data_IF_787288533830
#
_entry.id   IF_787288533830
#
_cell.length_a   1.000
_cell.length_b   1.000
_cell.length_c   1.000
_cell.angle_alpha   90.00
_cell.angle_beta   90.00
_cell.angle_gamma   90.00
#
_symmetry.space_group_name_H-M   'P 1'
#
loop_
_entity.id
_entity.type
_entity.pdbx_description
1 polymer ?
#
# COMPACT_ATOMS: atom_id res chain seq x y z
N UNK A 1 -7.83 0.72 -5.78
CA UNK A 1 -7.51 -0.77 -5.16
C UNK A 1 -8.50 -1.75 -5.63
N UNK A 2 -8.24 -2.66 -6.39
CA UNK A 2 -9.29 -3.87 -6.13
C UNK A 2 -8.64 -4.64 -5.04
N UNK A 3 -9.58 -5.26 -4.35
CA UNK A 3 -9.37 -6.37 -3.74
C UNK A 3 -10.82 -7.02 -3.45
N UNK A 4 -10.68 -8.43 -4.02
CA UNK A 4 -12.41 -8.87 -3.82
C UNK A 4 -11.77 -10.53 -3.04
N UNK A 5 -12.46 -10.73 -2.03
CA UNK A 5 -12.71 -11.45 -0.95
C UNK A 5 -10.34 -12.01 -0.37
N UNK A 6 -9.69 -11.13 -0.01
CA UNK A 6 -8.22 -11.13 0.26
C UNK A 6 -7.65 -11.71 -1.31
N UNK A 7 -8.39 -11.61 -2.53
CA UNK A 7 -7.45 -11.73 -3.50
C UNK A 7 -7.60 -10.22 -4.74
N UNK A 8 -6.37 -10.35 -4.89
CA UNK A 8 -6.24 -8.64 -5.88
C UNK A 8 -5.36 -7.95 -5.56
N UNK A 9 -5.27 -6.63 -5.84
CA UNK A 9 -4.00 -5.74 -5.42
C UNK A 9 -4.24 -4.74 -4.42
N UNK A 10 -3.01 -4.08 -3.72
CA UNK A 10 -3.41 -3.84 -2.75
C UNK A 10 -1.47 -2.81 -2.77
N UNK A 11 -1.54 -1.69 -2.52
CA UNK A 11 -0.25 -0.85 -2.29
C UNK A 11 0.03 -1.06 -0.29
N UNK A 12 1.10 -1.66 -0.03
CA UNK A 12 1.77 -1.37 1.11
C UNK A 12 3.22 -0.92 1.37
N UNK A 13 2.94 -0.46 2.07
CA UNK A 13 4.48 0.35 2.67
C UNK A 13 3.88 2.05 2.55
N UNK A 14 4.55 2.67 3.55
CA UNK A 14 4.82 4.29 3.61
C UNK A 14 6.14 4.17 3.72
N UNK A 15 7.10 4.69 3.07
CA UNK A 15 8.78 4.85 3.13
C UNK A 15 8.91 5.88 2.20
N UNK A 16 9.81 6.38 2.96
CA UNK A 16 10.51 7.87 1.78
C UNK A 16 9.97 9.14 2.05
N UNK A 17 9.07 9.47 3.05
CA UNK A 17 8.18 10.71 3.29
C UNK A 17 9.12 11.84 2.75
N UNK A 18 8.66 12.18 1.54
CA UNK A 18 9.27 13.47 1.06
C UNK A 18 8.70 14.47 1.73
N UNK A 19 9.25 16.60 1.53
CA UNK A 19 8.94 17.35 1.93
C UNK A 19 7.68 17.58 1.15
N UNK A 20 7.40 17.14 -0.12
CA UNK A 20 5.94 17.51 -0.97
C UNK A 20 4.80 16.85 -0.65
N UNK A 21 4.75 15.91 0.53
CA UNK A 21 4.00 14.89 0.99
C UNK A 21 3.92 13.34 0.36
N UNK A 22 4.76 13.09 -0.39
CA UNK A 22 4.81 11.80 -1.42
C UNK A 22 5.56 10.48 -0.69
N UNK A 23 4.70 9.40 -0.67
CA UNK A 23 5.99 8.51 0.15
C UNK A 23 5.43 7.48 -1.59
N UNK A 24 7.09 6.34 -0.59
CA UNK A 24 6.20 5.19 -1.50
C UNK A 24 6.11 3.98 -1.16
N UNK A 25 5.39 4.02 -2.06
CA UNK A 25 4.38 2.17 -1.29
C UNK A 25 4.59 1.00 -2.76
N UNK A 26 5.13 0.15 -2.50
CA UNK A 26 4.91 -1.07 -3.18
C UNK A 26 3.69 -1.61 -3.38
N UNK A 27 3.03 -2.23 -4.77
CA UNK A 27 2.08 -2.84 -4.85
C UNK A 27 2.40 -3.99 -4.95
N UNK A 28 1.14 -4.81 -3.89
CA UNK A 28 1.59 -5.92 -4.05
C UNK A 28 0.44 -6.80 -4.95
N UNK A 29 0.54 -7.71 -5.74
CA UNK A 29 -0.81 -9.01 -5.81
C UNK A 29 -0.95 -10.12 -4.63
N UNK A 30 -2.39 -9.54 -4.14
CA UNK A 30 -2.22 -10.56 -2.50
C UNK A 30 -3.19 -11.51 -3.20
N UNK A 31 -3.02 -12.67 -2.40
CA UNK A 31 -3.70 -14.05 -2.18
C UNK A 31 -4.31 -14.44 -1.23
N UNK A 32 -5.61 -14.61 -0.41
CA UNK A 32 -5.54 -14.94 0.50
C UNK A 32 -5.51 -13.98 2.10
N UNK A 33 -5.16 -12.69 1.64
CA UNK A 33 -4.50 -12.05 2.16
C UNK A 33 -3.10 -11.50 2.53
N UNK A 34 -2.23 -12.79 1.79
CA UNK A 34 -0.81 -12.67 1.79
C UNK A 34 -0.10 -12.12 0.40
N UNK A 35 0.83 -11.43 0.80
CA UNK A 35 1.54 -10.68 -0.84
C UNK A 35 2.38 -11.72 -1.11
N UNK A 36 2.24 -12.23 -2.50
CA UNK A 36 2.53 -13.23 -3.17
C UNK A 36 3.57 -12.17 -3.97
N UNK A 37 3.15 -11.35 -4.98
CA UNK A 37 3.96 -11.05 -5.82
C UNK A 37 4.47 -9.31 -5.61
N UNK A 38 5.50 -9.06 -5.46
CA UNK A 38 5.88 -7.27 -6.11
C UNK A 38 5.28 -7.59 -7.33
N UNK A 39 4.53 -5.92 -7.56
CA UNK A 39 4.24 -6.11 -9.19
C UNK A 39 4.58 -4.70 -9.54
N UNK A 40 5.12 -3.85 -8.27
CA UNK A 40 6.27 -2.83 -8.55
C UNK A 40 6.34 -1.59 -7.61
N UNK A 41 7.17 -0.82 -7.75
CA UNK A 41 7.52 0.18 -6.03
C UNK A 41 6.80 1.50 -7.17
N UNK A 42 6.00 2.44 -6.29
CA UNK A 42 5.59 3.54 -6.99
C UNK A 42 5.69 4.30 -5.85
N UNK A 43 6.17 5.60 -6.16
CA UNK A 43 5.82 7.33 -5.43
C UNK A 43 4.63 7.46 -5.59
N UNK A 44 3.83 7.76 -4.38
CA UNK A 44 2.62 8.13 -4.50
C UNK A 44 2.07 9.73 -3.61
N UNK A 45 1.70 10.22 -4.70
CA UNK A 45 1.57 11.88 -4.05
C UNK A 45 -0.08 11.88 -3.57
N UNK A 46 -0.48 11.73 -1.91
CA UNK A 46 -1.78 11.81 -1.40
C UNK A 46 -2.15 13.39 -2.23
N UNK A 47 -3.34 13.50 -2.89
CA UNK A 47 -3.77 14.82 -3.47
C UNK A 47 -3.93 16.16 -2.17
N UNK A 48 -3.50 15.28 -0.79
CA UNK A 48 -4.43 16.07 0.09
C UNK A 48 -3.72 17.08 0.93
N UNK A 49 -2.04 16.59 0.89
CA UNK A 49 -0.74 17.58 1.77
C UNK A 49 -0.13 18.47 0.78
N UNK A 50 -1.34 20.00 0.93
CA UNK A 50 -0.60 21.19 0.50
C UNK A 50 -1.94 22.06 1.15
N UNK A 51 -2.78 22.30 2.04
CA UNK A 51 -3.10 22.93 3.10
C UNK A 51 -3.10 23.41 4.29
N UNK A 52 -1.92 24.17 4.26
CA UNK A 52 -1.96 25.00 4.73
C UNK A 52 -2.24 26.21 4.96
N UNK A 53 -3.74 26.83 5.41
CA UNK A 53 -4.86 27.46 5.89
C UNK A 53 -3.78 28.57 6.74
N UNK A 54 -3.34 29.98 6.33
CA UNK A 54 -3.24 30.82 6.97
C UNK A 54 -4.79 31.61 6.46
N UNK A 55 -5.66 31.32 7.76
CA UNK A 55 -6.96 31.65 7.90
C UNK A 55 -8.03 31.33 6.64
N UNK A 56 -8.74 29.94 7.25
CA UNK A 56 -10.17 29.68 6.72
C UNK A 56 -10.54 29.76 5.49
N UNK A 57 -9.99 29.41 4.25
CA UNK A 57 -10.99 30.29 3.17
C UNK A 57 -9.91 28.79 1.77
N UNK A 58 -10.75 28.08 2.40
CA UNK A 58 -9.88 26.81 0.91
C UNK A 58 -10.10 26.59 -0.20
N UNK A 59 -8.84 27.39 -0.77
CA UNK A 59 -9.15 27.59 -2.30
C UNK A 59 -9.11 26.41 -2.93
N UNK A 60 -9.85 26.55 -3.47
CA UNK A 60 -10.53 24.93 -4.47
C UNK A 60 -9.66 25.30 -5.85
N UNK A 61 -8.18 25.05 -5.80
CA UNK A 61 -7.50 25.00 -7.38
C UNK A 61 -7.96 24.01 -8.01
N UNK A 62 -9.21 23.93 -8.93
CA UNK A 62 -9.24 23.53 -9.94
C UNK A 62 -8.50 23.22 -11.37
N UNK A 63 -8.11 21.71 -11.22
CA UNK A 63 -7.44 21.71 -12.60
C UNK A 63 -8.92 21.16 -13.31
N UNK A 64 -9.44 21.90 -14.42
CA UNK A 64 -10.14 22.01 -15.06
C UNK A 64 -10.20 20.45 -16.01
N UNK A 65 -9.77 19.24 -15.65
CA UNK A 65 -9.66 17.96 -16.12
C UNK A 65 -9.81 16.60 -15.47
N UNK A 66 -10.70 17.19 -13.71
CA UNK A 66 -10.60 16.20 -12.52
C UNK A 66 -12.20 16.36 -12.45
N UNK A 67 -13.39 15.89 -12.82
CA UNK A 67 -14.16 15.91 -12.13
C UNK A 67 -14.22 14.98 -11.21
N UNK A 68 -14.55 15.45 -10.32
CA UNK A 68 -14.25 14.41 -8.44
C UNK A 68 -15.70 13.81 -8.65
N UNK A 69 -15.92 12.96 -9.37
CA UNK A 69 -17.15 11.74 -8.89
C UNK A 69 -16.82 11.17 -7.80
N UNK A 70 -17.37 11.43 -6.37
CA UNK A 70 -17.73 11.04 -5.57
C UNK A 70 -18.80 9.60 -4.98
N UNK A 71 -19.07 9.33 -6.52
CA UNK A 71 -19.48 7.72 -6.65
C UNK A 71 -18.63 7.04 -6.84
N UNK A 72 -17.54 7.32 -7.36
CA UNK A 72 -16.04 6.15 -7.48
C UNK A 72 -14.58 5.87 -6.21
N UNK A 73 -15.29 4.81 -6.12
CA UNK A 73 -14.09 4.18 -4.95
C UNK A 73 -12.65 4.06 -5.46
N UNK A 74 -12.22 4.62 -6.91
CA UNK A 74 -11.22 4.83 -7.30
C UNK A 74 -10.43 6.34 -7.06
N UNK A 75 -9.40 5.93 -6.12
CA UNK A 75 -9.10 7.60 -5.71
C UNK A 75 -7.95 7.60 -6.72
N UNK A 76 -7.81 8.67 -7.28
CA UNK A 76 -6.46 8.53 -9.08
C UNK A 76 -5.70 9.45 -8.55
N UNK A 77 -4.81 8.76 -7.53
CA UNK A 77 -3.58 8.76 -7.01
C UNK A 77 -2.49 9.02 -8.43
N UNK A 78 -1.65 10.18 -8.11
CA UNK A 78 -1.05 10.46 -9.16
C UNK A 78 0.33 9.42 -8.78
N UNK A 79 0.70 8.63 -9.52
CA UNK A 79 1.73 7.42 -9.08
C UNK A 79 2.77 7.46 -10.22
N UNK A 80 3.95 7.26 -9.91
CA UNK A 80 5.32 7.41 -10.38
C UNK A 80 5.92 6.01 -10.25
N UNK A 81 5.78 4.99 -10.95
CA UNK A 81 7.01 3.93 -10.92
C UNK A 81 8.26 4.34 -10.75
N UNK A 82 8.72 3.48 -9.88
CA UNK A 82 10.17 3.64 -9.66
C UNK A 82 11.06 2.28 -9.74
N UNK A 83 12.74 2.61 -9.28
CA UNK A 83 12.87 1.03 -8.94
C UNK A 83 12.76 0.83 -7.96
N UNK A 84 12.15 -1.24 -8.04
CA UNK A 84 11.94 -2.05 -7.20
C UNK A 84 12.74 -1.62 -5.73
N UNK A 85 11.98 -1.65 -4.85
CA UNK A 85 12.76 -1.87 -3.51
C UNK A 85 12.99 -3.13 -2.88
N UNK A 86 14.14 -4.04 -3.53
CA UNK A 86 14.47 -5.41 -3.20
C UNK A 86 14.86 -5.61 -1.36
N UNK A 87 14.90 -4.40 -0.58
CA UNK A 87 15.30 -4.52 0.69
C UNK A 87 13.82 -4.97 0.75
N UNK A 88 12.78 -4.24 0.92
CA UNK A 88 11.33 -3.97 1.29
C UNK A 88 10.69 -5.18 1.07
N UNK A 89 11.26 -5.96 -0.51
CA UNK A 89 10.25 -7.03 -0.42
C UNK A 89 11.22 -8.24 0.31
N UNK A 90 12.40 -8.40 0.30
CA UNK A 90 13.00 -9.53 1.16
C UNK A 90 12.35 -9.47 2.50
N UNK A 91 12.62 -8.33 3.11
CA UNK A 91 11.86 -7.79 4.36
C UNK A 91 10.31 -8.98 4.59
N UNK A 92 9.30 -8.88 3.32
CA UNK A 92 8.01 -8.59 3.46
C UNK A 92 7.82 -10.68 3.74
N UNK A 93 8.91 -10.97 2.72
CA UNK A 93 8.88 -12.49 2.74
C UNK A 93 9.53 -12.83 4.17
N UNK A 94 10.85 -12.50 4.46
CA UNK A 94 11.48 -12.99 5.61
C UNK A 94 10.26 -13.13 7.05
N UNK A 95 9.48 -11.80 6.87
CA UNK A 95 8.08 -12.01 8.05
C UNK A 95 7.31 -13.08 7.67
N UNK A 96 6.86 -13.19 6.72
CA UNK A 96 5.90 -13.96 6.20
C UNK A 96 6.25 -15.84 6.42
N UNK A 97 7.48 -16.06 6.00
CA UNK A 97 8.16 -17.36 6.52
C UNK A 97 8.28 -17.50 7.62
N UNK A 98 8.34 -16.29 9.11
CA UNK A 98 8.61 -16.45 10.00
C UNK A 98 7.13 -16.41 10.83
N UNK A 99 6.16 -15.89 10.28
CA UNK A 99 4.79 -16.27 10.88
C UNK A 99 4.43 -17.77 10.49
N UNK A 100 4.68 -18.02 9.12
CA UNK A 100 4.40 -20.03 8.72
C UNK A 100 5.06 -20.57 9.87
N UNK A 101 6.31 -20.39 9.92
CA UNK A 101 7.21 -21.07 10.82
C UNK A 101 7.01 -21.33 12.46
N UNK A 102 6.03 -19.66 12.95
CA UNK A 102 5.95 -20.42 14.17
C UNK A 102 4.33 -21.15 14.57
N UNK A 103 3.59 -21.05 12.89
CA UNK A 103 1.98 -21.73 12.77
C UNK A 103 2.20 -23.09 13.00
N UNK A 104 3.56 -23.20 12.18
CA UNK A 104 3.74 -24.80 11.73
C UNK A 104 4.55 -25.48 13.20
N UNK A 105 5.09 -24.46 14.00
CA UNK A 105 5.60 -25.71 14.89
C UNK A 105 4.47 -25.34 16.09
N UNK A 106 3.08 -24.34 16.31
CA UNK A 106 2.33 -24.67 17.24
C UNK A 106 1.40 -25.57 16.43
N UNK A 107 1.33 -26.01 15.00
CA UNK A 107 0.44 -27.31 15.28
C UNK A 107 1.03 -28.43 15.63
N UNK A 108 2.71 -28.60 15.48
CA UNK A 108 3.37 -29.58 15.83
C UNK A 108 2.97 -30.03 17.39
N UNK A 109 3.09 -28.70 17.84
CA UNK A 109 3.05 -28.99 19.66
C UNK A 109 1.65 -29.55 19.81
N UNK A 110 0.86 -28.86 19.08
CA UNK A 110 -0.75 -29.44 19.45
C UNK A 110 -0.82 -30.67 19.52
N UNK A 111 -0.22 -31.59 17.91
CA UNK A 111 -0.27 -32.65 17.48
C UNK A 111 0.32 -33.57 18.30
N UNK A 112 0.85 -33.28 19.64
CA UNK A 112 1.58 -34.13 20.55
C UNK A 112 0.75 -33.91 21.67
N UNK A 113 -0.32 -33.38 22.00
CA UNK A 113 -1.20 -33.53 23.14
C UNK A 113 -2.83 -33.86 22.52
N UNK A 114 -2.55 -34.04 21.06
CA UNK A 114 -3.93 -34.99 20.47
C UNK A 114 -3.80 -36.21 20.61
#
# INVERSE_FOLDING_TARGET
MQTFNGIGTTLYGRQDVNPDGSYIATKWFVLLYFPILPLGTYRVWSEIENISMPNNTVMNTQNPKIEYNYLSTTQRFKMEHIKLNWNQIFMTYILGAITLSIFSLAVWILSKFL
#
